data_IF_937783797677
#
_entry.id   IF_937783797677
#
_cell.length_a   1.000
_cell.length_b   1.000
_cell.length_c   1.000
_cell.angle_alpha   90.00
_cell.angle_beta   90.00
_cell.angle_gamma   90.00
#
_symmetry.space_group_name_H-M   'P 1'
#
loop_
_entity.id
_entity.type
_entity.pdbx_description
1 polymer ?
#
# COMPACT_ATOMS: atom_id res chain seq x y z
N UNK A 1 -59.40 37.57 -5.31
CA UNK A 1 -58.57 37.98 -4.55
C UNK A 1 -56.92 37.42 -4.95
N UNK A 2 -56.08 37.75 -5.70
CA UNK A 2 -54.87 37.30 -5.89
C UNK A 2 -54.16 37.13 -4.94
N UNK A 3 -53.06 35.98 -4.94
CA UNK A 3 -51.93 35.98 -4.03
C UNK A 3 -50.95 36.41 -4.50
N UNK A 4 -50.16 37.48 -3.26
CA UNK A 4 -48.95 38.05 -3.77
C UNK A 4 -47.77 37.07 -3.59
N UNK A 5 -46.91 37.40 -5.10
CA UNK A 5 -45.77 36.44 -5.68
C UNK A 5 -44.53 36.95 -4.50
N UNK A 6 -44.09 35.72 -4.17
CA UNK A 6 -42.92 35.96 -3.51
C UNK A 6 -41.87 36.78 -4.00
N UNK A 7 -40.56 37.26 -3.56
CA UNK A 7 -39.49 37.80 -3.63
C UNK A 7 -38.58 37.36 -4.60
N UNK A 8 -38.19 37.30 -5.51
CA UNK A 8 -36.90 36.34 -6.09
C UNK A 8 -35.53 36.80 -4.97
N UNK A 9 -34.94 35.55 -4.31
CA UNK A 9 -33.85 36.14 -3.53
C UNK A 9 -32.64 36.05 -4.84
N UNK A 10 -31.81 36.82 -5.23
CA UNK A 10 -30.85 36.50 -6.07
C UNK A 10 -29.75 35.52 -5.49
N UNK A 11 -29.08 34.50 -6.53
CA UNK A 11 -28.06 33.42 -5.60
C UNK A 11 -27.03 34.32 -5.49
N UNK A 12 -26.78 34.29 -4.07
CA UNK A 12 -24.83 34.10 -3.28
C UNK A 12 -23.87 33.76 -4.42
N UNK A 13 -23.40 35.31 -4.81
CA UNK A 13 -22.29 35.18 -5.52
C UNK A 13 -21.06 33.99 -5.08
N UNK A 14 -20.97 33.13 -5.25
CA UNK A 14 -19.11 32.32 -5.32
C UNK A 14 -17.82 33.30 -5.83
N UNK A 15 -17.62 33.43 -4.70
CA UNK A 15 -16.55 34.81 -4.54
C UNK A 15 -15.43 33.11 -4.38
N UNK A 16 -15.10 32.86 -5.63
CA UNK A 16 -14.12 31.97 -5.87
C UNK A 16 -12.89 33.05 -5.93
N UNK A 17 -11.85 32.64 -4.78
CA UNK A 17 -10.70 33.29 -4.95
C UNK A 17 -9.80 32.66 -5.24
N UNK A 18 -9.48 32.50 -6.34
CA UNK A 18 -8.97 32.31 -7.02
C UNK A 18 -7.38 32.31 -7.09
N UNK A 19 -7.13 31.55 -5.40
CA UNK A 19 -5.73 31.89 -4.85
C UNK A 19 -5.14 29.84 -5.41
N UNK A 20 -4.96 30.12 -7.15
CA UNK A 20 -4.93 28.90 -7.56
C UNK A 20 -2.74 29.11 -7.37
N UNK A 21 -2.59 27.97 -6.26
CA UNK A 21 -1.18 27.82 -6.58
C UNK A 21 -1.18 26.59 -7.84
N UNK A 22 -0.45 27.71 -8.76
CA UNK A 22 -0.42 27.11 -10.10
C UNK A 22 -0.04 26.34 -10.59
N UNK A 23 -0.12 25.04 -10.52
CA UNK A 23 0.18 23.72 -10.60
C UNK A 23 0.17 23.36 -12.32
N UNK A 24 0.65 24.23 -13.01
CA UNK A 24 0.74 24.11 -14.56
C UNK A 24 1.03 22.22 -14.77
N UNK A 25 -0.19 21.99 -15.31
CA UNK A 25 0.27 20.53 -16.16
C UNK A 25 1.26 20.15 -16.99
N UNK A 26 2.21 21.06 -16.75
CA UNK A 26 3.61 20.33 -17.47
C UNK A 26 4.74 20.22 -15.94
N UNK A 27 4.73 20.48 -14.92
CA UNK A 27 5.87 20.38 -13.73
C UNK A 27 6.37 18.98 -13.82
N UNK A 28 5.16 17.42 -14.33
CA UNK A 28 5.63 16.43 -14.26
C UNK A 28 6.99 15.62 -14.89
N UNK A 29 7.32 16.47 -16.01
CA UNK A 29 8.14 16.23 -16.80
C UNK A 29 9.84 16.73 -16.33
N UNK A 30 9.89 17.18 -15.27
CA UNK A 30 11.40 17.57 -14.72
C UNK A 30 11.21 17.48 -12.96
N UNK A 31 10.44 16.33 -12.76
CA UNK A 31 10.70 15.51 -11.60
C UNK A 31 12.17 14.80 -12.13
N UNK A 32 13.08 15.07 -10.98
CA UNK A 32 14.61 14.82 -11.03
C UNK A 32 14.77 13.09 -11.00
N UNK A 33 13.85 12.11 -11.91
CA UNK A 33 13.97 10.53 -12.24
C UNK A 33 15.33 10.18 -12.06
N UNK A 34 15.62 9.77 -10.92
CA UNK A 34 17.08 9.40 -10.36
C UNK A 34 17.84 9.21 -9.28
N UNK A 35 16.63 10.11 -8.44
CA UNK A 35 16.95 10.71 -6.42
C UNK A 35 16.78 8.97 -5.84
N UNK A 36 17.76 8.50 -5.77
CA UNK A 36 18.50 7.21 -4.87
C UNK A 36 17.70 7.71 -3.51
N UNK A 37 16.48 6.97 -2.87
CA UNK A 37 16.25 6.89 -1.72
C UNK A 37 16.87 6.55 -0.80
N UNK A 38 16.75 7.47 0.48
CA UNK A 38 17.38 7.34 1.72
C UNK A 38 16.72 5.57 2.12
N UNK A 39 17.68 5.20 2.60
CA UNK A 39 17.75 3.51 3.28
C UNK A 39 16.37 2.94 3.40
N UNK A 40 16.14 4.35 4.48
CA UNK A 40 14.69 4.35 5.31
C UNK A 40 13.50 4.16 4.70
N UNK A 41 13.76 4.99 3.41
CA UNK A 41 12.50 5.36 2.80
C UNK A 41 12.34 4.11 1.23
N UNK A 42 13.37 2.83 1.04
CA UNK A 42 13.24 2.57 0.47
C UNK A 42 12.67 1.05 1.01
N UNK A 43 13.21 1.01 2.30
CA UNK A 43 12.61 0.01 3.78
C UNK A 43 10.78 0.02 3.85
N UNK A 44 10.63 1.46 3.73
CA UNK A 44 9.12 1.73 3.40
C UNK A 44 8.58 1.32 2.44
N UNK A 45 9.28 1.91 1.44
CA UNK A 45 8.55 1.18 0.19
C UNK A 45 8.64 -0.18 -0.14
N UNK A 46 9.62 -0.91 0.28
CA UNK A 46 9.64 -2.35 0.17
C UNK A 46 8.32 -3.00 1.48
N UNK A 47 8.15 -2.54 2.27
CA UNK A 47 6.82 -3.18 3.04
C UNK A 47 5.75 -2.64 2.46
N UNK A 48 5.58 -1.10 2.04
CA UNK A 48 4.04 -0.79 1.06
C UNK A 48 4.25 -1.94 -0.27
N UNK A 49 5.17 -2.26 -0.88
CA UNK A 49 5.04 -2.84 -2.33
C UNK A 49 4.87 -4.20 -1.72
N UNK A 50 4.88 -5.12 -0.54
CA UNK A 50 5.07 -6.64 -0.16
C UNK A 50 4.05 -7.12 -0.82
N UNK A 51 2.94 -6.78 -1.61
CA UNK A 51 1.87 -7.55 -1.70
C UNK A 51 2.73 -7.88 -3.37
N UNK A 52 3.49 -7.46 -4.34
CA UNK A 52 4.45 -7.46 -5.42
C UNK A 52 4.83 -8.89 -4.98
N UNK A 53 5.78 -9.70 -3.85
CA UNK A 53 6.45 -10.48 -3.82
C UNK A 53 5.39 -11.51 -4.16
N UNK A 54 3.77 -11.38 -3.66
CA UNK A 54 2.70 -12.33 -3.75
C UNK A 54 2.56 -12.39 -5.23
N UNK A 55 2.64 -11.52 -5.92
CA UNK A 55 2.48 -11.32 -7.50
C UNK A 55 3.57 -12.74 -8.06
N UNK A 56 4.53 -12.64 -7.37
CA UNK A 56 5.85 -13.69 -8.22
C UNK A 56 6.02 -14.54 -7.91
N UNK A 57 5.20 -15.27 -6.32
CA UNK A 57 4.99 -16.80 -6.24
C UNK A 57 4.13 -16.87 -6.87
N UNK A 58 3.13 -16.43 -7.18
CA UNK A 58 1.71 -16.74 -7.99
C UNK A 58 1.89 -17.08 -9.23
N UNK A 59 2.99 -16.32 -9.79
CA UNK A 59 3.68 -16.50 -11.08
C UNK A 59 4.60 -18.31 -11.25
N UNK A 60 5.59 -17.88 -10.06
CA UNK A 60 6.24 -19.56 -9.63
C UNK A 60 5.04 -20.45 -9.57
N UNK A 61 4.14 -21.05 -8.81
CA UNK A 61 3.12 -21.85 -9.03
C UNK A 61 2.63 -21.44 -10.51
N UNK A 62 1.96 -20.65 -10.75
CA UNK A 62 1.72 -20.71 -12.68
C UNK A 62 2.55 -21.34 -13.88
N UNK A 63 3.71 -20.67 -13.29
CA UNK A 63 4.82 -21.68 -14.14
C UNK A 63 5.29 -23.02 -13.82
N UNK A 64 5.07 -23.87 -12.64
CA UNK A 64 4.78 -24.80 -12.20
C UNK A 64 4.05 -25.93 -13.16
N UNK A 65 2.52 -25.29 -12.77
CA UNK A 65 1.34 -25.68 -13.05
C UNK A 65 1.30 -25.62 -14.78
N UNK A 66 1.97 -24.60 -15.75
CA UNK A 66 1.33 -24.13 -17.13
C UNK A 66 2.76 -24.49 -17.74
N UNK A 67 3.71 -25.17 -17.51
CA UNK A 67 5.44 -24.90 -17.96
C UNK A 67 5.20 -24.52 -19.73
N UNK A 68 4.06 -24.81 -20.23
CA UNK A 68 4.41 -24.75 -21.15
C UNK A 68 3.92 -23.23 -22.13
N UNK A 69 3.46 -22.16 -20.93
CA UNK A 69 3.33 -21.50 -21.37
C UNK A 69 4.48 -20.73 -21.36
N UNK A 70 5.45 -21.09 -20.18
CA UNK A 70 7.05 -20.46 -20.23
C UNK A 70 7.84 -20.88 -20.47
N UNK A 71 7.89 -21.82 -21.78
CA UNK A 71 8.95 -22.47 -22.92
C UNK A 71 9.95 -21.87 -23.26
N UNK A 72 9.84 -19.97 -23.57
CA UNK A 72 10.88 -18.87 -23.65
C UNK A 72 11.67 -18.76 -22.45
N UNK A 73 11.45 -19.03 -21.53
CA UNK A 73 11.77 -18.05 -20.05
C UNK A 73 13.39 -18.37 -19.85
N UNK A 74 14.14 -17.37 -19.84
CA UNK A 74 15.55 -17.93 -19.37
C UNK A 74 15.79 -18.39 -18.51
N UNK A 75 16.80 -19.60 -18.33
CA UNK A 75 17.12 -20.30 -17.19
C UNK A 75 17.42 -19.48 -16.25
N UNK A 76 18.04 -18.85 -15.84
CA UNK A 76 18.27 -17.57 -14.55
C UNK A 76 16.88 -17.13 -14.05
N UNK A 77 15.97 -17.14 -14.79
CA UNK A 77 14.49 -16.59 -14.32
C UNK A 77 13.47 -17.97 -14.21
N UNK A 78 13.94 -18.79 -14.62
CA UNK A 78 13.36 -20.23 -14.11
C UNK A 78 13.96 -20.74 -12.70
N UNK A 79 15.33 -20.68 -12.56
CA UNK A 79 16.18 -20.98 -11.50
C UNK A 79 15.39 -19.94 -10.14
N UNK A 80 15.01 -18.66 -10.49
CA UNK A 80 14.48 -17.39 -9.43
C UNK A 80 13.16 -17.77 -9.53
N UNK A 81 12.17 -18.36 -10.19
CA UNK A 81 10.81 -19.07 -10.45
C UNK A 81 11.19 -20.28 -9.07
N UNK A 82 11.74 -20.45 -9.36
CA UNK A 82 11.95 -22.07 -8.68
C UNK A 82 12.22 -21.78 -6.85
N UNK A 83 13.09 -20.76 -7.10
CA UNK A 83 13.66 -20.58 -6.10
C UNK A 83 12.29 -19.52 -4.77
N UNK A 84 11.59 -18.77 -5.60
CA UNK A 84 10.17 -18.29 -5.15
C UNK A 84 9.24 -19.25 -4.65
N UNK A 85 9.17 -20.00 -5.65
CA UNK A 85 8.13 -21.60 -5.22
C UNK A 85 8.64 -22.37 -4.08
N UNK A 86 10.36 -22.59 -3.62
CA UNK A 86 10.32 -23.72 -3.04
C UNK A 86 11.11 -23.47 -2.04
N UNK A 87 11.86 -22.11 -1.63
CA UNK A 87 12.70 -21.49 -0.72
C UNK A 87 11.61 -20.72 0.23
N UNK A 88 10.50 -19.72 -0.07
CA UNK A 88 9.86 -18.75 0.41
C UNK A 88 8.82 -19.32 1.85
N UNK A 89 10.05 -18.41 2.89
CA UNK A 89 9.38 -18.79 4.53
C UNK A 89 10.39 -20.25 4.66
N UNK A 90 10.95 -20.56 4.23
CA UNK A 90 12.11 -21.92 4.79
C UNK A 90 13.41 -21.53 4.68
N UNK A 91 14.04 -20.29 3.98
CA UNK A 91 15.10 -20.15 3.81
C UNK A 91 15.55 -18.40 4.09
N UNK A 92 16.30 -18.16 4.89
CA UNK A 92 16.57 -17.01 5.36
C UNK A 92 16.75 -15.14 4.29
N UNK A 93 16.88 -15.68 3.16
CA UNK A 93 16.99 -15.43 1.72
C UNK A 93 15.44 -15.00 1.51
N UNK A 94 14.69 -15.89 1.48
CA UNK A 94 13.24 -16.28 1.01
C UNK A 94 12.24 -16.04 2.23
N UNK A 95 12.52 -14.64 2.45
CA UNK A 95 11.23 -15.01 3.67
C UNK A 95 9.92 -14.41 3.15
N UNK A 96 8.89 -15.56 3.82
CA UNK A 96 7.46 -15.09 3.86
C UNK A 96 6.97 -13.96 4.54
N UNK A 97 5.32 -13.50 4.25
CA UNK A 97 5.05 -12.19 4.19
C UNK A 97 5.23 -12.11 5.84
N UNK A 98 5.25 -12.98 6.79
CA UNK A 98 5.44 -12.94 8.37
C UNK A 98 6.59 -12.50 8.74
N UNK A 99 7.52 -12.77 8.51
CA UNK A 99 9.40 -12.44 8.50
C UNK A 99 9.43 -11.07 7.54
N UNK A 100 8.79 -10.80 6.35
CA UNK A 100 9.01 -9.67 5.77
C UNK A 100 8.48 -8.54 6.93
N UNK A 101 7.52 -8.73 7.26
CA UNK A 101 6.77 -7.69 8.16
C UNK A 101 7.79 -7.30 9.29
N UNK A 102 8.23 -8.59 9.96
CA UNK A 102 9.16 -8.61 11.46
C UNK A 102 10.41 -8.05 10.66
N UNK A 103 10.91 -8.22 9.56
CA UNK A 103 12.41 -7.61 8.83
C UNK A 103 12.33 -5.86 9.08
N UNK A 104 10.84 -5.32 8.48
CA UNK A 104 10.96 -4.00 7.98
C UNK A 104 10.10 -3.32 9.44
N UNK A 105 9.07 -4.00 10.49
CA UNK A 105 8.58 -3.55 11.84
C UNK A 105 9.57 -3.14 12.44
N UNK A 106 10.33 -3.85 12.92
CA UNK A 106 11.56 -3.14 14.29
C UNK A 106 11.75 -1.67 13.72
N UNK A 107 11.72 -1.55 12.07
CA UNK A 107 12.68 0.21 11.94
C UNK A 107 11.06 1.12 11.68
N UNK A 108 10.25 0.81 11.08
CA UNK A 108 9.13 1.25 10.29
C UNK A 108 7.86 1.86 11.11
N UNK A 109 7.63 0.46 12.22
CA UNK A 109 6.84 0.82 13.32
C UNK A 109 6.94 2.23 14.00
N UNK A 110 8.07 1.95 14.64
CA UNK A 110 8.19 3.23 15.73
C UNK A 110 8.39 4.66 15.02
N UNK A 111 8.39 4.94 13.49
CA UNK A 111 8.81 6.03 13.09
C UNK A 111 6.63 5.90 12.73
N UNK A 112 5.39 5.23 12.90
CA UNK A 112 4.39 5.51 12.61
C UNK A 112 3.38 7.14 13.27
N UNK A 113 4.04 7.27 14.35
CA UNK A 113 3.70 8.47 14.95
C UNK A 113 4.19 9.97 14.42
N UNK A 114 5.19 9.78 14.47
CA UNK A 114 6.30 10.86 13.87
C UNK A 114 5.65 11.14 12.65
N UNK A 115 5.73 10.23 11.61
CA UNK A 115 5.12 10.30 10.36
C UNK A 115 4.17 10.77 10.10
N UNK A 116 3.11 10.36 10.91
CA UNK A 116 1.48 10.41 10.98
C UNK A 116 1.81 12.38 11.22
N UNK A 117 2.20 12.51 12.57
CA UNK A 117 2.30 14.15 12.41
C UNK A 117 3.10 14.67 11.76
N UNK A 118 4.17 14.12 10.74
CA UNK A 118 4.30 15.00 9.44
C UNK A 118 2.89 14.99 8.45
N UNK A 119 2.60 14.22 8.07
CA UNK A 119 1.33 14.01 7.48
C UNK A 119 0.34 15.01 7.70
N UNK A 120 -0.22 14.79 9.07
CA UNK A 120 -0.90 15.94 9.82
C UNK A 120 -0.13 17.56 9.29
N UNK A 121 0.55 17.80 9.53
CA UNK A 121 1.44 19.06 9.37
C UNK A 121 1.23 19.18 7.83
N UNK A 122 1.58 18.48 6.93
CA UNK A 122 1.39 18.79 5.35
C UNK A 122 -0.22 19.10 5.01
N UNK A 123 -0.74 18.02 5.54
CA UNK A 123 -2.29 19.06 5.45
C UNK A 123 -2.74 20.02 5.93
N UNK A 124 -2.38 20.08 6.99
CA UNK A 124 -3.12 22.03 7.44
C UNK A 124 -1.95 22.45 6.62
N UNK A 125 -0.91 22.55 6.00
CA UNK A 125 -0.02 23.84 5.56
C UNK A 125 -0.39 23.87 4.31
N UNK A 126 -0.95 22.48 3.56
CA UNK A 126 -1.10 23.01 2.18
C UNK A 126 -3.04 23.22 2.33
N UNK A 127 -3.67 22.96 2.72
CA UNK A 127 -4.98 23.49 3.04
C UNK A 127 -5.17 24.31 3.67
N UNK A 128 -4.94 24.77 5.03
CA UNK A 128 -4.89 26.18 5.50
C UNK A 128 -3.58 27.60 5.52
N UNK A 129 -3.25 27.28 4.16
CA UNK A 129 -2.21 28.21 4.35
C UNK A 129 -2.39 29.46 3.52
N UNK A 130 -2.63 30.61 3.96
CA UNK A 130 -2.48 32.03 3.40
C UNK A 130 -1.77 32.78 3.95
N UNK A 131 -1.30 34.08 3.35
CA UNK A 131 -0.29 35.00 3.53
C UNK A 131 -0.27 34.95 5.08
N UNK A 132 -1.17 35.58 6.17
CA UNK A 132 -0.53 35.83 7.41
C UNK A 132 -0.82 34.49 8.60
N UNK A 133 -0.60 32.92 7.58
CA UNK A 133 -0.84 31.60 8.12
C UNK A 133 0.25 30.99 8.38
N UNK A 134 0.78 31.21 7.01
CA UNK A 134 1.85 30.62 6.11
C UNK A 134 3.07 30.44 7.09
N UNK A 135 3.82 31.24 7.88
CA UNK A 135 4.93 31.53 8.88
C UNK A 135 4.51 30.41 10.01
N UNK A 136 3.54 30.73 10.61
CA UNK A 136 3.19 29.38 11.70
C UNK A 136 3.07 27.83 10.91
N UNK A 137 2.33 27.89 10.26
CA UNK A 137 2.22 26.51 9.70
C UNK A 137 3.64 25.64 9.09
N UNK A 138 3.97 27.15 8.45
CA UNK A 138 5.73 26.12 7.79
C UNK A 138 6.78 26.02 9.24
N UNK A 139 6.51 26.43 10.04
CA UNK A 139 7.29 26.30 11.43
C UNK A 139 6.65 24.66 12.07
N UNK A 140 5.69 24.70 12.03
CA UNK A 140 4.72 23.56 13.13
C UNK A 140 5.50 22.46 11.66
N UNK A 141 5.08 22.59 10.66
CA UNK A 141 5.56 21.10 9.76
C UNK A 141 7.10 21.43 9.66
N UNK A 142 8.15 22.02 9.97
CA UNK A 142 9.26 21.72 10.09
C UNK A 142 9.92 21.20 11.17
N UNK A 143 9.27 21.78 12.59
CA UNK A 143 8.87 20.91 14.13
C UNK A 143 8.56 19.48 13.39
N UNK A 144 7.56 19.11 12.69
CA UNK A 144 6.81 17.87 12.56
C UNK A 144 8.52 17.57 11.90
N UNK A 145 8.83 17.39 10.86
CA UNK A 145 9.73 16.84 9.86
C UNK A 145 10.69 16.62 10.97
N UNK A 146 10.97 17.26 11.38
CA UNK A 146 12.75 17.42 12.66
C UNK A 146 11.90 15.88 13.69
N UNK A 147 10.73 16.50 14.23
CA UNK A 147 10.76 14.91 15.04
C UNK A 147 11.02 13.95 14.04
N UNK A 148 10.49 13.39 12.56
CA UNK A 148 10.54 12.43 12.06
C UNK A 148 11.92 12.03 12.24
N UNK A 149 12.46 12.97 11.58
CA UNK A 149 13.95 13.21 10.98
C UNK A 149 14.83 12.59 12.62
N UNK A 150 14.96 12.62 13.80
CA UNK A 150 15.22 12.09 15.07
C UNK A 150 14.55 10.61 14.79
N UNK A 151 13.65 10.63 15.00
CA UNK A 151 12.77 8.54 15.01
C UNK A 151 13.51 7.97 13.80
N UNK A 152 13.73 8.49 12.92
CA UNK A 152 14.30 7.54 11.99
C UNK A 152 16.00 7.38 12.47
N UNK A 153 16.66 8.75 12.80
CA UNK A 153 18.48 8.40 12.82
C UNK A 153 18.04 7.65 13.87
N UNK A 154 17.44 7.47 15.36
CA UNK A 154 17.22 6.70 16.20
C UNK A 154 17.04 4.88 15.56
N UNK A 155 15.97 4.65 15.00
CA UNK A 155 15.48 3.71 14.38
C UNK A 155 16.84 3.08 13.22
N UNK A 156 18.39 3.95 13.36
CA UNK A 156 19.18 3.45 12.17
C UNK A 156 19.91 2.12 12.90
N UNK A 157 21.23 1.87 11.88
CA UNK A 157 22.14 0.90 12.38
C UNK A 157 22.15 -0.79 11.67
N UNK A 158 22.22 -1.79 12.48
CA UNK A 158 22.59 -2.98 11.78
C UNK A 158 21.28 -3.53 11.66
N UNK A 159 20.35 -3.53 12.39
CA UNK A 159 19.08 -4.11 12.33
C UNK A 159 18.34 -3.47 10.56
N UNK A 160 18.15 -1.92 10.32
CA UNK A 160 18.22 -1.46 8.90
C UNK A 160 18.89 -1.84 8.53
N UNK A 161 20.33 -1.93 8.16
CA UNK A 161 20.80 -2.45 7.44
C UNK A 161 20.66 -3.96 6.82
N UNK A 162 20.58 -4.70 7.72
CA UNK A 162 19.77 -6.41 7.93
C UNK A 162 18.78 -6.51 6.84
N UNK A 163 17.51 -5.37 7.18
CA UNK A 163 16.31 -5.17 6.61
C UNK A 163 16.40 -4.92 5.26
N UNK A 164 17.65 -4.00 5.03
CA UNK A 164 17.53 -3.40 3.57
C UNK A 164 18.14 -3.89 2.91
N UNK A 165 19.03 -4.87 3.24
CA UNK A 165 19.88 -6.02 2.58
C UNK A 165 19.30 -7.36 2.07
N UNK A 166 18.49 -7.89 3.05
CA UNK A 166 17.57 -8.95 2.94
C UNK A 166 16.52 -8.35 1.79
N UNK A 167 15.45 -7.45 2.42
CA UNK A 167 14.38 -7.21 1.48
C UNK A 167 14.92 -6.42 -0.08
N UNK A 168 16.02 -6.25 -0.09
CA UNK A 168 16.75 -5.57 -1.18
C UNK A 168 16.53 -6.46 -2.09
N UNK A 169 17.72 -7.83 -1.94
CA UNK A 169 17.76 -9.03 -2.45
C UNK A 169 16.75 -9.77 -3.03
N UNK A 170 15.60 -9.79 -1.86
CA UNK A 170 14.50 -10.11 -2.51
C UNK A 170 13.46 -9.52 -3.53
N UNK A 171 13.41 -8.26 -3.36
CA UNK A 171 12.71 -7.31 -4.69
C UNK A 171 13.81 -7.43 -5.62
N UNK A 172 14.93 -7.55 -5.83
CA UNK A 172 15.96 -7.55 -6.85
C UNK A 172 15.53 -8.82 -7.60
N UNK A 173 15.73 -10.18 -7.38
CA UNK A 173 15.03 -10.60 -7.26
C UNK A 173 13.44 -10.92 -8.40
N UNK A 174 12.48 -10.19 -7.30
CA UNK A 174 11.54 -9.92 -8.06
C UNK A 174 11.49 -9.26 -9.63
N UNK A 175 12.33 -8.30 -9.66
CA UNK A 175 12.10 -7.17 -10.13
C UNK A 175 12.99 -7.90 -11.51
N UNK A 176 13.83 -9.08 -11.52
CA UNK A 176 14.61 -9.56 -12.74
C UNK A 176 13.01 -10.59 -13.22
N UNK A 177 12.56 -10.93 -12.73
CA UNK A 177 10.94 -11.89 -13.05
C UNK A 177 10.17 -11.16 -13.31
N UNK A 178 9.84 -9.78 -13.01
CA UNK A 178 8.55 -9.28 -13.69
C UNK A 178 8.81 -7.99 -14.70
N UNK A 179 10.22 -8.22 -14.72
CA UNK A 179 10.87 -7.25 -16.15
C UNK A 179 11.17 -8.15 -16.75
N UNK A 180 11.19 -9.69 -16.89
CA UNK A 180 11.60 -10.86 -18.00
C UNK A 180 10.23 -10.48 -18.82
N UNK A 181 10.52 -10.08 -20.46
CA UNK A 181 9.18 -10.24 -21.40
C UNK A 181 8.81 -11.17 -21.46
N UNK A 182 9.02 -12.82 -21.03
CA UNK A 182 9.25 -13.86 -21.37
C UNK A 182 7.60 -14.45 -20.43
N UNK A 183 8.04 -13.73 -19.05
CA UNK A 183 7.46 -13.71 -18.31
C UNK A 183 6.11 -12.82 -18.15
N UNK A 184 5.93 -11.52 -18.83
CA UNK A 184 4.87 -10.51 -19.24
C UNK A 184 3.96 -11.70 -20.20
N UNK A 185 5.13 -11.78 -21.30
CA UNK A 185 4.57 -12.20 -22.14
C UNK A 185 3.23 -13.74 -21.84
N UNK A 186 3.94 -14.52 -21.30
CA UNK A 186 2.73 -15.67 -20.89
C UNK A 186 1.44 -15.21 -19.85
N UNK A 187 1.01 -13.97 -19.46
CA UNK A 187 -0.02 -13.00 -19.52
C UNK A 187 -0.20 -12.07 -20.45
N UNK A 188 0.42 -12.23 -21.76
CA UNK A 188 -0.34 -11.39 -23.06
C UNK A 188 0.19 -9.94 -22.98
N UNK A 189 1.24 -10.03 -21.89
CA UNK A 189 1.03 -8.12 -22.28
C UNK A 189 2.42 -8.35 -22.54
N UNK A 190 2.60 -6.88 -22.90
CA UNK A 190 4.33 -6.23 -22.92
C UNK A 190 4.95 -6.59 -21.64
N UNK A 191 6.14 -6.52 -22.15
CA UNK A 191 7.39 -6.22 -21.55
C UNK A 191 7.20 -4.80 -20.08
N UNK A 192 7.36 -5.11 -19.02
CA UNK A 192 7.73 -4.16 -18.40
C UNK A 192 8.99 -3.29 -18.56
N UNK A 193 9.29 -1.75 -18.57
CA UNK A 193 10.07 -1.19 -18.98
C UNK A 193 11.49 -1.83 -17.68
N UNK A 194 12.51 -2.25 -18.44
CA UNK A 194 13.57 -3.14 -18.11
C UNK A 194 14.40 -1.88 -17.02
N UNK A 195 13.83 -0.23 -17.35
CA UNK A 195 15.33 0.76 -16.46
C UNK A 195 15.05 0.41 -15.17
N UNK A 196 16.39 0.14 -14.25
CA UNK A 196 16.79 0.87 -12.60
C UNK A 196 17.03 2.35 -12.88
N UNK A 197 16.01 2.97 -12.99
CA UNK A 197 16.34 4.98 -12.60
C UNK A 197 16.69 4.88 -11.15
N UNK A 198 17.80 4.80 -10.58
CA UNK A 198 18.48 5.21 -9.68
C UNK A 198 17.18 4.93 -8.16
N UNK A 199 16.45 4.44 -8.08
CA UNK A 199 15.33 4.50 -6.97
C UNK A 199 15.18 2.90 -6.39
N UNK A 200 16.70 2.99 -5.87
CA UNK A 200 16.93 1.36 -5.16
C UNK A 200 16.56 0.08 -5.81
N UNK A 201 16.29 0.53 -7.29
CA UNK A 201 15.51 -0.95 -8.09
C UNK A 201 14.10 -1.16 -8.03
N UNK A 202 13.27 -0.19 -7.39
CA UNK A 202 11.97 -0.62 -7.12
C UNK A 202 10.66 0.02 -8.42
N UNK A 203 11.78 0.70 -8.99
CA UNK A 203 10.66 1.84 -9.69
C UNK A 203 10.19 0.52 -10.81
N UNK A 204 10.45 -0.50 -11.25
CA UNK A 204 9.40 -1.47 -11.99
C UNK A 204 8.16 -1.94 -11.50
N UNK A 205 8.37 -1.90 -9.94
CA UNK A 205 7.32 -1.84 -9.29
C UNK A 205 5.97 -0.50 -9.22
N UNK A 206 6.95 0.44 -9.54
CA UNK A 206 5.70 1.46 -9.47
C UNK A 206 5.28 1.91 -10.93
N UNK A 207 5.40 0.82 -12.03
CA UNK A 207 5.10 1.29 -13.54
C UNK A 207 3.26 1.01 -13.00
N UNK A 208 2.67 1.74 -13.88
CA UNK A 208 1.18 1.08 -14.83
C UNK A 208 1.42 0.37 -15.10
N UNK A 209 2.45 -0.20 -15.67
CA UNK A 209 2.32 -1.94 -16.38
C UNK A 209 1.94 -3.01 -15.34
N UNK A 210 2.92 -2.71 -13.78
CA UNK A 210 2.78 -3.87 -13.13
C UNK A 210 0.97 -3.92 -12.36
N UNK A 211 0.30 -3.22 -12.78
CA UNK A 211 -1.23 -2.74 -12.29
C UNK A 211 -1.51 -4.14 -13.25
N UNK A 212 -1.55 -3.60 -14.67
CA UNK A 212 -1.91 -4.80 -15.03
C UNK A 212 -1.42 -5.49 -15.65
N UNK A 213 0.08 -6.01 -14.90
CA UNK A 213 -0.05 -7.76 -14.47
C UNK A 213 -0.19 -8.14 -13.48
N UNK A 214 -0.36 -7.94 -12.48
CA UNK A 214 -1.55 -8.26 -11.39
C UNK A 214 -2.10 -8.33 -11.52
N UNK A 215 -3.64 -7.19 -12.06
CA UNK A 215 -4.85 -7.90 -12.55
C UNK A 215 -4.56 -9.24 -13.60
N UNK A 216 -3.81 -9.58 -13.99
CA UNK A 216 -3.29 -10.39 -15.72
C UNK A 216 -3.18 -11.67 -14.33
N UNK A 217 -2.24 -11.91 -14.07
CA UNK A 217 -1.98 -12.66 -13.02
C UNK A 217 -2.92 -13.30 -12.29
N UNK A 218 -3.85 -12.33 -11.54
CA UNK A 218 -4.79 -12.63 -10.35
C UNK A 218 -5.92 -13.35 -11.31
N UNK A 219 -6.18 -12.99 -12.55
CA UNK A 219 -6.90 -13.51 -13.26
C UNK A 219 -7.21 -14.86 -13.73
N UNK A 220 -5.52 -14.84 -13.79
CA UNK A 220 -5.15 -16.39 -14.10
C UNK A 220 -5.37 -17.53 -12.91
N UNK A 221 -4.57 -16.98 -12.05
CA UNK A 221 -4.68 -17.96 -10.89
C UNK A 221 -5.55 -18.17 -9.84
N UNK A 222 -6.58 -17.15 -10.16
CA UNK A 222 -7.47 -17.07 -8.79
C UNK A 222 -9.24 -18.14 -9.17
N UNK A 223 -9.14 -18.12 -10.42
CA UNK A 223 -10.19 -18.50 -11.41
C UNK A 223 -11.13 -17.31 -11.20
N UNK A 224 -12.06 -18.04 -12.13
CA UNK A 224 -13.82 -16.49 -12.06
C UNK A 224 -14.40 -16.75 -10.73
N UNK A 225 -14.18 -17.51 -9.72
CA UNK A 225 -14.51 -17.50 -8.58
C UNK A 225 -14.78 -15.97 -8.49
N UNK A 226 -16.33 -15.35 -7.82
CA UNK A 226 -16.57 -14.05 -7.23
C UNK A 226 -15.66 -12.91 -6.74
N UNK A 227 -15.27 -12.48 -8.20
CA UNK A 227 -14.61 -10.98 -7.83
C UNK A 227 -15.69 -10.11 -6.95
N UNK A 228 -14.33 -8.82 -6.23
CA UNK A 228 -14.93 -8.01 -5.55
C UNK A 228 -14.12 -6.71 -6.42
N UNK A 229 -14.64 -6.00 -7.26
CA UNK A 229 -14.46 -5.08 -8.42
C UNK A 229 -13.13 -3.91 -7.54
N UNK A 230 -13.55 -3.56 -5.85
CA UNK A 230 -12.55 -3.12 -5.29
C UNK A 230 -11.26 -3.03 -5.02
N UNK A 231 -11.42 -4.67 -5.53
CA UNK A 231 -9.30 -4.92 -5.39
C UNK A 231 -8.33 -4.47 -5.77
N UNK A 232 -9.15 -4.32 -7.28
CA UNK A 232 -8.42 -4.13 -9.11
C UNK A 232 -7.73 -2.56 -8.43
N UNK A 233 -8.40 -1.62 -7.85
CA UNK A 233 -7.65 -0.62 -7.96
C UNK A 233 -6.51 -0.48 -6.82
N UNK A 234 -6.42 -1.20 -5.86
CA UNK A 234 -5.88 -1.24 -5.06
C UNK A 234 -3.96 -1.18 -4.84
N UNK A 235 -3.57 -2.14 -5.79
CA UNK A 235 -2.14 -1.33 -6.23
C UNK A 235 -1.58 -0.43 -6.43
N UNK A 236 -2.88 0.05 -7.62
CA UNK A 236 -1.74 1.92 -7.83
C UNK A 236 -2.07 2.53 -6.98
N UNK A 237 -3.05 2.43 -5.60
CA UNK A 237 -2.56 3.48 -4.91
C UNK A 237 -2.03 2.72 -3.59
N UNK A 238 -2.30 1.66 -3.52
CA UNK A 238 -0.54 0.71 -2.67
C UNK A 238 1.04 1.49 -3.18
N UNK A 239 1.02 1.62 -4.59
CA UNK A 239 2.08 2.28 -5.22
C UNK A 239 2.51 4.03 -5.34
N UNK A 240 1.19 4.65 -5.15
CA UNK A 240 1.00 5.72 -4.29
C UNK A 240 1.91 6.23 -3.11
N UNK A 241 1.30 5.33 -2.42
CA UNK A 241 1.44 5.35 -1.11
C UNK A 241 3.31 5.27 -0.72
N UNK A 242 3.67 3.45 -1.78
CA UNK A 242 4.88 3.73 -1.22
C UNK A 242 5.50 4.70 -1.80
N UNK A 243 5.44 5.42 -3.03
CA UNK A 243 6.15 6.37 -3.83
C UNK A 243 5.84 7.67 -2.44
N UNK A 244 5.05 8.47 -2.90
CA UNK A 244 4.84 9.61 -1.89
C UNK A 244 5.37 9.28 -0.11
N UNK A 245 5.11 8.00 0.35
CA UNK A 245 5.98 7.68 1.42
C UNK A 245 7.67 7.98 1.77
N UNK A 246 7.97 7.13 0.79
CA UNK A 246 9.78 6.92 0.11
C UNK A 246 10.40 8.50 -0.03
N UNK A 247 9.65 8.58 -0.75
CA UNK A 247 10.06 10.46 -1.07
C UNK A 247 9.73 11.31 0.52
N UNK A 248 8.79 11.26 0.53
CA UNK A 248 8.48 12.31 1.77
C UNK A 248 9.97 11.96 3.02
N UNK A 249 10.18 10.29 3.31
CA UNK A 249 10.78 9.66 4.50
C UNK A 249 12.08 10.64 3.98
N UNK A 250 12.60 9.99 2.42
CA UNK A 250 13.79 10.55 2.20
C UNK A 250 14.37 11.84 2.12
N UNK A 251 13.37 12.18 1.83
CA UNK A 251 13.54 14.39 1.63
C UNK A 251 13.54 14.42 3.17
N UNK A 252 12.93 14.40 4.18
CA UNK A 252 13.22 14.46 5.48
C UNK A 252 14.68 14.30 5.96
N UNK A 253 15.25 13.30 5.40
CA UNK A 253 16.39 13.01 5.85
C UNK A 253 18.14 13.13 5.26
N UNK A 254 17.69 14.09 4.22
CA UNK A 254 18.55 14.96 3.50
C UNK A 254 18.68 16.53 4.17
N UNK A 255 18.30 17.01 4.74
CA UNK A 255 19.18 18.03 5.42
C UNK A 255 18.50 19.22 5.59
N UNK A 256 18.43 20.49 6.02
CA UNK A 256 17.02 21.57 6.71
C UNK A 256 17.23 22.40 5.70
N UNK A 257 17.41 22.34 4.13
CA UNK A 257 17.27 23.30 3.79
C UNK A 257 15.85 23.49 3.24
N UNK A 258 15.22 24.84 2.95
CA UNK A 258 13.98 25.16 3.00
C UNK A 258 13.13 24.59 1.82
N UNK A 259 13.97 24.83 0.42
CA UNK A 259 13.45 24.12 -0.46
C UNK A 259 13.07 22.83 -0.73
N UNK A 260 13.46 21.92 0.34
CA UNK A 260 13.60 20.45 0.41
C UNK A 260 12.67 20.38 1.31
N UNK A 261 12.08 21.40 2.42
CA UNK A 261 11.16 20.97 3.26
C UNK A 261 9.69 21.03 2.55
N UNK A 262 9.67 22.18 1.39
CA UNK A 262 8.37 22.42 0.94
C UNK A 262 8.08 21.16 -0.12
N UNK A 263 8.98 20.08 -0.47
CA UNK A 263 8.96 19.11 -1.63
C UNK A 263 8.56 18.25 -0.67
N UNK A 264 9.30 18.23 0.29
CA UNK A 264 9.02 16.62 1.38
C UNK A 264 7.67 16.94 1.73
N UNK A 265 7.07 18.15 2.05
CA UNK A 265 5.37 18.66 2.65
C UNK A 265 4.45 18.47 1.72
N UNK A 266 5.24 18.51 0.56
CA UNK A 266 4.01 18.61 -1.10
C UNK A 266 3.86 16.53 -1.03
N UNK A 267 4.91 15.60 -0.78
CA UNK A 267 5.26 14.41 -0.94
C UNK A 267 4.32 13.80 0.36
N UNK A 268 4.22 14.24 1.36
CA UNK A 268 3.86 13.87 2.69
C UNK A 268 2.43 14.32 2.65
N UNK A 269 1.90 15.21 2.01
CA UNK A 269 0.75 15.30 1.50
C UNK A 269 0.19 14.58 0.58
N UNK A 270 0.50 14.15 -0.34
CA UNK A 270 0.40 13.49 -1.37
C UNK A 270 0.08 11.88 -0.96
N UNK A 271 1.09 11.53 0.22
CA UNK A 271 1.38 10.27 0.82
C UNK A 271 0.32 10.21 1.79
N UNK A 272 -0.24 11.27 2.69
CA UNK A 272 -1.39 11.36 3.29
C UNK A 272 -3.11 11.25 2.72
N UNK A 273 -3.17 11.68 1.04
CA UNK A 273 -4.24 11.43 0.81
C UNK A 273 -4.11 10.40 0.02
N UNK A 274 -3.18 9.26 -0.65
CA UNK A 274 -3.43 8.09 -0.90
C UNK A 274 -3.81 7.38 0.16
N UNK A 275 -2.98 7.61 1.40
CA UNK A 275 -3.92 6.45 2.26
C UNK A 275 -5.09 7.00 2.91
N UNK A 276 -5.73 7.92 2.84
CA UNK A 276 -6.94 8.13 2.96
C UNK A 276 -7.93 7.64 1.51
N UNK A 277 -7.56 7.60 0.59
CA UNK A 277 -7.80 6.72 -0.45
C UNK A 277 -8.38 4.97 -0.54
N UNK A 278 -6.91 4.19 0.14
CA UNK A 278 -6.99 3.03 0.55
C UNK A 278 -8.00 3.00 1.75
N UNK A 279 -8.18 3.85 2.46
CA UNK A 279 -8.99 3.27 3.80
C UNK A 279 -10.57 3.14 3.55
N UNK A 280 -10.68 4.25 2.38
CA UNK A 280 -12.29 4.53 1.61
C UNK A 280 -12.75 3.09 1.23
N UNK A 281 -11.74 1.91 1.43
CA UNK A 281 -12.19 0.19 0.93
C UNK A 281 -11.74 -0.57 2.18
N UNK A 282 -11.44 -0.12 3.29
CA UNK A 282 -11.52 -1.00 4.19
C UNK A 282 -12.52 -0.66 5.68
N UNK A 283 -13.37 -1.55 5.91
CA UNK A 283 -14.62 -1.92 6.61
C UNK A 283 -13.64 -1.68 8.53
N UNK A 284 -13.19 -0.21 8.44
CA UNK A 284 -12.72 -0.22 10.20
C UNK A 284 -13.41 -1.03 11.04
N UNK A 285 -14.68 -0.96 11.46
CA UNK A 285 -15.32 -1.96 12.56
C UNK A 285 -15.31 -3.11 12.44
N UNK A 286 -15.38 -3.49 10.99
CA UNK A 286 -14.81 -4.95 11.24
C UNK A 286 -13.44 -5.39 11.76
N UNK A 287 -12.42 -4.63 11.16
CA UNK A 287 -11.36 -4.70 10.96
C UNK A 287 -10.80 -5.08 12.70
N UNK A 288 -11.95 -4.47 13.95
CA UNK A 288 -11.28 -4.33 15.20
C UNK A 288 -12.32 -5.39 15.73
N UNK A 289 -13.16 -5.85 14.79
CA UNK A 289 -14.22 -6.83 15.43
C UNK A 289 -13.70 -8.59 15.01
N UNK A 290 -13.13 -8.56 14.24
CA UNK A 290 -12.86 -9.60 13.27
C UNK A 290 -11.68 -9.87 13.04
N UNK A 291 -10.77 -10.45 13.70
CA UNK A 291 -9.50 -10.68 13.51
C UNK A 291 -9.17 -11.74 12.58
N UNK A 292 -10.27 -12.58 11.86
CA UNK A 292 -10.05 -13.37 10.21
C UNK A 292 -9.59 -12.00 9.15
N UNK A 293 -10.81 -10.94 9.32
CA UNK A 293 -10.46 -9.74 8.53
C UNK A 293 -9.39 -8.76 8.35
N UNK A 294 -9.20 -8.46 9.59
CA UNK A 294 -7.96 -7.72 10.08
C UNK A 294 -6.11 -8.32 9.53
N UNK A 295 -6.22 -9.54 10.10
CA UNK A 295 -5.27 -10.77 9.07
C UNK A 295 -5.30 -10.66 7.95
N UNK A 296 -6.60 -10.63 7.00
CA UNK A 296 -6.30 -10.68 5.53
C UNK A 296 -6.67 -9.14 5.10
N UNK A 297 -6.47 -8.34 5.95
CA UNK A 297 -6.04 -6.86 4.92
C UNK A 297 -4.28 -7.03 4.88
N UNK A 298 -4.15 -5.85 3.96
CA UNK A 298 -2.45 -5.82 3.10
C UNK A 298 -1.70 -5.32 4.66
N UNK A 299 -0.39 -5.38 4.70
CA UNK A 299 0.24 -4.54 5.63
C UNK A 299 -0.05 -2.66 5.35
N UNK A 300 0.06 -2.02 4.19
CA UNK A 300 -0.41 -0.58 3.89
C UNK A 300 -1.85 -0.46 4.51
N UNK A 301 -2.44 -1.41 4.54
CA UNK A 301 -3.79 -1.53 5.16
C UNK A 301 -3.90 -1.39 6.67
N UNK A 302 -3.60 -2.27 7.36
CA UNK A 302 -3.64 -2.57 8.50
C UNK A 302 -2.58 -1.22 9.02
N UNK A 303 -1.62 -0.73 8.40
CA UNK A 303 -0.38 0.35 9.20
C UNK A 303 -1.61 1.77 9.12
N UNK A 304 -2.72 1.68 8.51
CA UNK A 304 -3.37 3.00 8.42
C UNK A 304 -4.31 3.09 9.29
N UNK A 305 -5.04 1.86 9.62
CA UNK A 305 -5.74 1.44 10.86
C UNK A 305 -6.15 2.52 12.24
N UNK A 306 -6.64 3.29 12.51
CA UNK A 306 -7.23 4.35 13.03
C UNK A 306 -6.96 3.40 14.37
N UNK A 307 -6.49 3.64 15.90
CA UNK A 307 -5.93 2.85 16.97
C UNK A 307 -7.47 2.57 17.29
N UNK A 308 -7.39 1.11 18.08
CA UNK A 308 -8.44 0.32 18.49
C UNK A 308 -9.55 1.43 18.99
N UNK A 309 -10.44 1.57 19.25
CA UNK A 309 -11.49 2.36 19.82
C UNK A 309 -11.93 2.03 21.47
N UNK A 310 -11.15 0.85 21.68
CA UNK A 310 -11.46 -0.37 22.82
C UNK A 310 -9.91 0.58 23.62
N UNK A 311 -9.03 1.44 23.27
CA UNK A 311 -7.77 1.63 23.52
C UNK A 311 -6.47 1.03 23.24
N UNK A 312 -5.58 0.67 23.63
CA UNK A 312 -4.35 -0.25 23.48
C UNK A 312 -4.77 -1.17 24.45
N UNK A 313 -5.84 -1.58 24.21
CA UNK A 313 -5.86 -3.27 24.94
C UNK A 313 -4.63 -3.94 23.84
N UNK A 314 -3.23 -3.85 23.76
CA UNK A 314 -2.68 -4.66 23.12
C UNK A 314 -2.97 -5.93 22.87
N UNK A 315 -3.61 -6.59 22.30
CA UNK A 315 -4.02 -8.16 21.07
C UNK A 315 -2.76 -8.24 20.81
N UNK A 316 -2.03 -8.80 21.63
CA UNK A 316 -0.41 -8.62 21.34
C UNK A 316 -0.41 -9.57 20.42
N UNK A 317 0.53 -8.95 19.08
CA UNK A 317 0.14 -9.18 17.91
C UNK A 317 1.41 -10.74 17.55
N UNK A 318 1.64 -11.12 18.09
CA UNK A 318 2.58 -12.52 18.09
C UNK A 318 1.63 -13.24 18.68
N UNK A 319 0.44 -13.03 19.52
CA UNK A 319 -0.29 -14.31 19.79
C UNK A 319 -1.40 -14.34 18.75
N UNK A 320 -2.16 -13.17 17.89
CA UNK A 320 -2.36 -13.28 17.02
C UNK A 320 -2.05 -13.69 15.40
N UNK A 321 -0.99 -13.61 15.53
CA UNK A 321 -0.15 -14.19 14.45
C UNK A 321 0.09 -15.44 14.83
N UNK A 322 0.19 -15.75 15.74
CA UNK A 322 0.21 -17.62 16.41
C UNK A 322 -1.21 -17.98 16.68
N UNK A 323 -2.60 -17.14 16.62
CA UNK A 323 -3.32 -17.86 16.16
C UNK A 323 -4.17 -18.32 14.57
N UNK A 324 -2.96 -16.88 14.13
CA UNK A 324 -3.27 -17.51 12.27
C UNK A 324 -2.38 -18.68 11.84
N UNK A 325 -0.92 -18.54 12.34
CA UNK A 325 -0.17 -19.49 12.26
C UNK A 325 -0.81 -21.18 12.52
N UNK A 326 -1.55 -20.97 13.58
CA UNK A 326 -2.08 -22.26 13.91
C UNK A 326 -3.66 -22.80 13.56
N UNK A 327 -3.89 -21.70 13.12
CA UNK A 327 -5.47 -21.81 12.16
C UNK A 327 -4.81 -23.21 11.22
N UNK A 328 -5.71 -24.26 11.18
CA UNK A 328 -5.10 -25.40 10.19
C UNK A 328 -5.69 -24.64 8.70
N UNK A 329 -5.44 -24.45 7.83
CA UNK A 329 -6.00 -24.52 6.14
C UNK A 329 -6.76 -25.30 5.96
N UNK A 330 -8.35 -24.66 6.28
CA UNK A 330 -9.61 -25.55 5.84
C UNK A 330 -10.15 -25.07 4.83
N UNK A 331 -10.15 -25.83 3.56
CA UNK A 331 -10.48 -25.49 2.19
C UNK A 331 -12.01 -25.21 2.79
N UNK A 332 -12.43 -24.50 2.15
CA UNK A 332 -13.70 -23.25 1.76
C UNK A 332 -14.22 -22.35 2.57
N UNK A 333 -13.66 -21.11 1.74
CA UNK A 333 -14.74 -20.15 2.01
C UNK A 333 -15.99 -19.81 3.12
N UNK A 334 -15.53 -19.35 4.07
CA UNK A 334 -16.27 -19.04 5.13
C UNK A 334 -16.36 -17.55 5.35
N UNK A 335 -17.03 -16.65 4.17
CA UNK A 335 -17.35 -15.38 3.63
C UNK A 335 -18.33 -15.35 4.74
N UNK A 336 -18.47 -13.81 5.56
CA UNK A 336 -19.37 -13.15 6.30
C UNK A 336 -19.80 -12.26 4.65
N UNK A 337 -21.54 -12.73 4.21
CA UNK A 337 -22.19 -12.20 3.43
C UNK A 337 -22.86 -10.76 3.98
N UNK A 338 -22.95 -9.38 3.77
CA UNK A 338 -23.35 -8.67 4.60
C UNK A 338 -25.17 -8.74 3.10
N UNK A 339 -25.95 -9.10 3.27
CA UNK A 339 -27.19 -8.90 2.29
C UNK A 339 -27.93 -8.30 3.21
N UNK A 340 -28.61 -6.65 2.54
CA UNK A 340 -29.95 -5.79 3.10
C UNK A 340 -29.42 -5.60 3.96
N UNK A 341 -27.60 -4.77 4.77
CA UNK A 341 -27.68 -4.38 6.06
C UNK A 341 -27.59 -5.38 6.99
N UNK A 342 -27.50 -6.65 6.94
CA UNK A 342 -27.64 -7.91 8.20
C UNK A 342 -26.42 -8.61 7.81
N UNK A 343 -25.31 -9.06 8.50
CA UNK A 343 -24.16 -9.89 8.53
C UNK A 343 -24.35 -11.29 8.73
N UNK A 344 -24.45 -11.97 7.65
CA UNK A 344 -24.81 -13.51 7.40
C UNK A 344 -23.78 -14.58 7.69
N UNK A 345 -23.41 -15.22 8.80
CA UNK A 345 -22.75 -15.58 8.72
C UNK A 345 -22.97 -17.49 8.05
N UNK A 346 -22.37 -17.63 6.97
CA UNK A 346 -22.73 -19.09 6.81
C UNK A 346 -21.59 -19.85 7.30
N UNK A 347 -22.12 -20.88 8.11
CA UNK A 347 -21.53 -22.53 8.31
C UNK A 347 -21.76 -23.36 7.13
N UNK A 348 -21.11 -23.41 5.81
CA UNK A 348 -21.87 -24.08 4.85
C UNK A 348 -23.29 -24.58 4.83
N UNK A 349 -23.93 -24.22 3.70
CA UNK A 349 -25.06 -24.22 2.88
C UNK A 349 -25.87 -23.30 2.88
N UNK A 350 -26.02 -22.38 3.31
CA UNK A 350 -26.92 -21.55 3.45
C UNK A 350 -27.19 -20.72 1.91
N UNK A 351 -28.18 -20.89 0.57
CA UNK A 351 -27.90 -20.30 -0.38
C UNK A 351 -28.67 -19.15 -0.26
N UNK A 352 -28.59 -17.97 -1.32
CA UNK A 352 -29.22 -16.80 -1.48
C UNK A 352 -30.17 -16.41 -1.22
N UNK A 353 -31.16 -17.78 -1.41
CA UNK A 353 -32.85 -17.59 -0.98
C UNK A 353 -33.06 -17.51 0.91
N UNK A 354 -31.76 -18.77 1.18
CA UNK A 354 -32.08 -18.40 2.87
C UNK A 354 -31.82 -17.45 3.81
N UNK A 355 -30.77 -16.67 3.11
CA UNK A 355 -30.62 -15.33 4.01
C UNK A 355 -31.83 -14.57 4.22
N UNK A 356 -32.88 -14.17 2.86
CA UNK A 356 -33.32 -13.65 2.35
C UNK A 356 -35.20 -13.92 3.83
N UNK A 357 -35.22 -14.80 4.02
CA UNK A 357 -36.20 -15.21 5.15
C UNK A 357 -35.98 -15.69 6.32
N UNK A 358 -34.50 -15.28 6.94
CA UNK A 358 -34.23 -15.41 8.46
C UNK A 358 -34.46 -16.97 8.81
N UNK A 359 -34.38 -18.38 8.41
CA UNK A 359 -34.35 -19.43 8.48
C UNK A 359 -33.18 -19.87 7.92
N UNK A 360 -32.08 -20.26 8.65
CA UNK A 360 -31.24 -21.12 8.29
C UNK A 360 -31.42 -22.89 8.85
N UNK A 361 -31.94 -23.37 8.35
CA UNK A 361 -32.40 -25.18 8.95
C UNK A 361 -31.29 -25.52 9.45
N UNK A 362 -31.31 -26.33 10.57
CA UNK A 362 -30.17 -27.15 11.46
C UNK A 362 -30.15 -28.33 11.00
#
# INVERSE_FOLDING_TARGET
MPTPALPCIPPSGTCFLQGGFGMGPNAEANEPYGREWHPIGALYARRALDPVIDVVVAIADDFANCPAKYHRVPDRVADTLGGFRSLVGRDPEWPDAAQRVAFSGGVIDGLGVSAAGLRKAAVVFVEQSSATTEPRLRRAAREAADTLRVSCEQSGGAAMALAERRLGSLFERAASVLTSEEVTGAFGLAGLPAQPDGRSGLTPFLSPGMVALHEAVRRTTNGTQGRIPAEEQKLGTVQRIARHGADALSMTMDGHDDGRLDTALESAYNWARALQDLLVGIDVPRAWLDPRYLLSLQTAERDILPPSPAGEIELDIPALQAWAAAAPEMPYFRGTLTVNYEICCSTAGCSTRSCSSGTCDR
#
